data_IF_054624499156
#
_entry.id   IF_054624499156
#
_cell.length_a   1.000
_cell.length_b   1.000
_cell.length_c   1.000
_cell.angle_alpha   90.00
_cell.angle_beta   90.00
_cell.angle_gamma   90.00
#
_symmetry.space_group_name_H-M   'P 1'
#
loop_
_entity.id
_entity.type
_entity.pdbx_description
1 polymer ?
#
# COMPACT_ATOMS: atom_id res chain seq x y z
N UNK A 1 26.37 9.19 11.92
CA UNK A 1 26.75 8.90 9.96
C UNK A 1 25.40 9.47 9.26
N UNK A 2 25.59 10.59 8.45
CA UNK A 2 24.51 11.00 7.63
C UNK A 2 24.35 9.78 6.30
N UNK A 3 23.54 8.63 6.38
CA UNK A 3 22.73 8.08 5.42
C UNK A 3 22.63 8.93 4.64
N UNK A 4 23.16 9.11 3.57
CA UNK A 4 22.36 9.96 2.26
C UNK A 4 21.10 8.90 1.93
N UNK A 5 20.08 9.97 1.74
CA UNK A 5 18.74 8.94 1.33
C UNK A 5 18.59 9.43 0.43
N UNK A 6 18.57 7.84 -0.60
CA UNK A 6 18.36 8.13 -2.20
C UNK A 6 17.10 8.53 -2.14
N UNK A 7 17.47 9.61 -3.22
CA UNK A 7 15.86 10.20 -4.00
C UNK A 7 15.21 8.94 -4.25
N UNK A 8 13.12 8.96 -3.98
CA UNK A 8 12.49 8.20 -4.25
C UNK A 8 12.39 7.48 -5.81
N UNK A 9 12.80 9.06 -6.44
CA UNK A 9 12.96 9.17 -7.77
C UNK A 9 11.32 7.99 -8.58
N UNK A 10 10.05 8.35 -8.53
CA UNK A 10 9.22 7.46 -8.42
C UNK A 10 9.30 7.72 -10.13
N UNK A 11 8.84 6.20 -10.77
CA UNK A 11 8.75 5.94 -12.38
C UNK A 11 6.97 6.92 -12.68
N UNK A 12 7.32 7.32 -13.76
CA UNK A 12 5.94 8.65 -14.64
C UNK A 12 4.84 7.47 -13.92
N UNK A 13 3.45 8.43 -13.49
CA UNK A 13 2.17 7.72 -13.41
C UNK A 13 2.08 7.87 -11.50
N UNK A 14 3.34 7.17 -10.94
CA UNK A 14 3.07 7.54 -9.49
C UNK A 14 3.07 8.44 -8.64
N UNK A 15 2.02 8.65 -7.73
CA UNK A 15 2.16 9.84 -6.82
C UNK A 15 2.33 9.39 -5.50
N UNK A 16 3.12 10.15 -4.90
CA UNK A 16 2.94 9.92 -3.41
C UNK A 16 1.10 9.66 -2.70
N UNK A 17 1.14 8.93 -1.18
CA UNK A 17 0.33 8.49 -0.56
C UNK A 17 0.37 9.46 0.59
N UNK A 18 -0.68 10.79 0.41
CA UNK A 18 -0.69 11.14 1.51
C UNK A 18 -1.22 10.44 2.80
N UNK A 19 -0.29 10.18 3.70
CA UNK A 19 -0.82 8.84 5.16
C UNK A 19 -1.53 9.63 6.55
N UNK A 20 -0.30 11.21 6.38
CA UNK A 20 -0.66 11.86 7.43
C UNK A 20 -2.29 12.99 7.30
N UNK A 21 -2.52 12.77 6.18
CA UNK A 21 -3.77 13.77 5.78
C UNK A 21 -4.09 14.69 7.08
N UNK A 22 -3.11 15.71 7.17
CA UNK A 22 -2.78 16.74 7.82
C UNK A 22 -3.02 16.69 9.26
N UNK A 23 -2.28 15.06 9.67
CA UNK A 23 -2.69 14.79 11.10
C UNK A 23 -0.82 15.29 11.20
N UNK A 24 -0.76 15.95 12.83
CA UNK A 24 0.72 16.77 13.00
C UNK A 24 1.65 15.31 13.40
N UNK A 25 0.99 14.57 14.43
CA UNK A 25 1.81 13.29 14.93
C UNK A 25 1.78 12.12 13.74
N UNK A 26 3.15 11.72 13.55
CA UNK A 26 3.36 10.24 12.92
C UNK A 26 2.29 9.24 13.38
N UNK A 27 1.60 8.58 11.70
CA UNK A 27 0.91 7.42 12.25
C UNK A 27 2.22 6.57 11.73
N UNK A 28 1.76 4.54 11.45
CA UNK A 28 2.56 3.73 11.65
C UNK A 28 2.95 4.03 9.34
N UNK A 29 1.91 4.42 8.69
CA UNK A 29 2.47 4.87 7.48
C UNK A 29 3.28 5.57 7.25
N UNK A 30 3.21 6.70 7.77
CA UNK A 30 4.57 7.79 7.55
C UNK A 30 5.41 7.46 8.37
N UNK A 31 5.45 6.37 9.84
CA UNK A 31 7.19 6.08 10.02
C UNK A 31 7.46 5.19 9.36
N UNK A 32 6.94 4.43 8.60
CA UNK A 32 7.99 3.23 7.71
C UNK A 32 8.25 3.67 6.56
N UNK A 33 7.81 4.65 5.86
CA UNK A 33 8.38 5.41 4.77
C UNK A 33 7.40 6.03 3.55
N UNK A 34 8.21 6.13 2.46
CA UNK A 34 7.01 7.07 1.57
C UNK A 34 6.66 5.36 0.40
N UNK A 35 5.30 5.95 0.18
CA UNK A 35 4.45 4.99 -0.78
C UNK A 35 4.09 5.66 -1.59
N UNK A 36 3.62 5.14 -2.87
CA UNK A 36 3.29 5.56 -4.37
C UNK A 36 2.05 4.57 -4.64
N UNK A 37 1.06 5.26 -5.36
CA UNK A 37 0.21 4.45 -6.42
C UNK A 37 0.08 5.14 -7.64
N UNK A 38 -0.01 3.93 -8.41
CA UNK A 38 -0.68 4.36 -9.84
C UNK A 38 -1.74 3.43 -10.47
N UNK A 39 -2.59 4.33 -11.04
CA UNK A 39 -4.03 4.29 -11.29
C UNK A 39 -3.69 3.71 -13.25
N UNK A 40 -4.09 2.55 -13.44
CA UNK A 40 -3.95 2.40 -15.01
C UNK A 40 -5.58 1.85 -15.31
N UNK A 41 -5.32 1.50 -16.59
CA UNK A 41 -6.59 1.40 -17.11
C UNK A 41 -7.54 0.05 -16.45
N UNK A 42 -9.03 -0.27 -16.56
CA UNK A 42 -9.96 -1.06 -15.86
C UNK A 42 -9.92 -2.30 -16.38
N UNK A 43 -9.55 -3.32 -15.75
CA UNK A 43 -9.31 -4.52 -16.04
C UNK A 43 -8.08 -5.49 -16.03
N UNK A 44 -6.81 -4.30 -16.30
CA UNK A 44 -5.85 -4.72 -16.60
C UNK A 44 -4.66 -4.64 -15.23
N UNK A 45 -3.65 -5.95 -15.60
CA UNK A 45 -2.97 -6.35 -14.46
C UNK A 45 -2.77 -4.66 -13.09
N UNK A 46 -2.44 -4.07 -13.79
CA UNK A 46 -1.65 -2.43 -13.66
C UNK A 46 -3.14 -1.57 -13.48
N UNK A 47 -3.95 -1.83 -12.90
CA UNK A 47 -5.46 -1.37 -12.71
C UNK A 47 -5.22 0.06 -11.05
N UNK A 48 -4.21 -0.96 -10.94
CA UNK A 48 -3.87 -0.27 -9.14
C UNK A 48 -2.48 -0.84 -9.04
N UNK A 49 -1.37 -0.29 -8.69
CA UNK A 49 -0.15 -0.24 -8.19
C UNK A 49 0.29 0.70 -7.00
N UNK A 50 0.92 -0.47 -6.32
CA UNK A 50 1.73 0.79 -4.98
C UNK A 50 2.92 -0.08 -4.69
N UNK A 51 3.82 1.52 -4.53
CA UNK A 51 4.84 1.15 -4.79
C UNK A 51 5.90 1.82 -3.97
N UNK A 52 7.24 1.53 -3.17
CA UNK A 52 8.13 2.31 -2.40
C UNK A 52 9.27 2.38 -3.13
N UNK A 53 10.12 3.04 -2.65
CA UNK A 53 11.39 2.97 -3.04
C UNK A 53 12.36 2.07 -1.83
N UNK A 54 13.51 1.42 -1.61
CA UNK A 54 13.62 0.58 -0.37
C UNK A 54 14.81 1.18 0.00
N UNK A 55 14.35 2.06 1.10
CA UNK A 55 15.69 2.78 2.01
C UNK A 55 16.43 2.12 2.85
N UNK A 56 17.18 2.70 3.49
CA UNK A 56 18.02 2.53 4.38
C UNK A 56 17.55 1.74 5.70
N UNK A 57 16.52 2.71 5.77
CA UNK A 57 15.56 2.59 7.22
C UNK A 57 14.46 1.31 7.47
N UNK A 58 14.41 0.89 5.82
CA UNK A 58 13.51 -0.20 5.46
C UNK A 58 14.15 -1.78 5.89
N UNK A 59 15.55 -1.56 6.18
CA UNK A 59 16.30 -2.92 5.81
C UNK A 59 16.49 -3.73 7.11
N UNK A 60 16.45 -4.98 7.15
CA UNK A 60 16.97 -5.66 8.14
C UNK A 60 18.48 -5.52 8.33
N UNK A 61 19.06 -5.97 9.26
CA UNK A 61 20.59 -6.08 9.74
C UNK A 61 21.18 -6.85 8.94
N UNK A 62 21.10 -7.29 8.08
CA UNK A 62 21.59 -8.29 7.04
C UNK A 62 21.69 -7.79 5.29
N UNK A 63 21.18 -5.91 5.72
CA UNK A 63 20.84 -5.16 4.35
C UNK A 63 20.02 -5.36 3.18
N UNK A 64 18.63 -6.54 3.06
CA UNK A 64 18.29 -6.55 2.60
C UNK A 64 16.45 -5.48 3.37
N UNK A 65 16.17 -6.00 2.27
CA UNK A 65 14.25 -4.99 2.93
C UNK A 65 13.87 -6.00 3.75
N UNK A 66 13.42 -5.68 4.76
CA UNK A 66 12.75 -6.26 6.32
C UNK A 66 11.81 -6.90 5.59
N UNK A 67 11.34 -8.46 5.96
CA UNK A 67 9.98 -8.95 6.08
C UNK A 67 8.92 -8.25 6.02
N UNK A 68 8.96 -7.72 7.51
CA UNK A 68 8.14 -6.81 7.59
C UNK A 68 7.50 -5.94 7.01
N UNK A 69 8.80 -4.81 6.51
CA UNK A 69 8.03 -3.83 5.39
C UNK A 69 7.44 -4.48 4.22
N UNK A 70 8.03 -6.00 3.57
CA UNK A 70 6.88 -6.32 2.45
C UNK A 70 6.00 -6.66 3.08
N UNK A 71 5.33 -7.16 4.20
CA UNK A 71 4.47 -7.38 4.91
C UNK A 71 3.10 -6.30 5.01
N UNK A 72 3.63 -4.82 5.06
CA UNK A 72 3.12 -3.66 5.76
C UNK A 72 2.73 -3.09 3.70
N UNK A 73 3.38 -3.55 2.73
CA UNK A 73 3.18 -2.83 1.24
C UNK A 73 2.14 -3.89 0.76
N UNK A 74 2.51 -5.11 1.28
CA UNK A 74 1.53 -5.91 1.11
C UNK A 74 0.02 -5.96 1.43
N UNK A 75 -0.38 -5.71 2.39
CA UNK A 75 -1.25 -5.28 3.02
C UNK A 75 -1.80 -3.86 2.57
N UNK A 76 -1.31 -2.69 2.26
CA UNK A 76 -1.82 -1.64 1.77
C UNK A 76 -2.12 -2.43 0.61
N UNK A 77 -1.74 -2.63 -0.53
CA UNK A 77 -1.79 -3.95 -1.57
C UNK A 77 -3.19 -4.13 -1.68
N UNK A 78 -3.07 -5.29 -0.85
CA UNK A 78 -4.55 -5.91 -0.68
C UNK A 78 -5.63 -5.41 0.06
N UNK A 79 -5.33 -4.65 1.08
CA UNK A 79 -6.85 -3.15 1.34
C UNK A 79 -6.94 -2.15 0.68
N UNK A 80 -6.10 -0.93 0.14
CA UNK A 80 -6.06 -0.10 -0.94
C UNK A 80 -6.50 -0.86 -2.58
N UNK A 81 -6.08 -1.62 -3.05
CA UNK A 81 -5.66 -1.87 -4.34
C UNK A 81 -6.75 -2.89 -4.38
N UNK A 82 -6.86 -4.13 -3.90
CA UNK A 82 -7.76 -5.24 -3.81
C UNK A 82 -9.74 -4.32 -3.56
N UNK A 83 -9.34 -3.53 -2.42
CA UNK A 83 -10.61 -2.62 -2.36
C UNK A 83 -11.11 -1.67 -3.75
N UNK A 84 -9.75 -1.32 -4.01
CA UNK A 84 -10.01 -0.64 -5.43
C UNK A 84 -10.67 -1.28 -6.27
N UNK A 85 -10.44 -2.66 -6.97
CA UNK A 85 -10.39 -3.43 -7.59
C UNK A 85 -12.14 -3.84 -7.52
N UNK A 86 -12.28 -3.79 -6.24
CA UNK A 86 -13.83 -4.36 -5.73
C UNK A 86 -14.70 -3.50 -5.67
N UNK A 87 -14.44 -1.93 -5.83
CA UNK A 87 -15.80 -0.58 -5.77
C UNK A 87 -15.59 -0.76 -4.51
N UNK A 88 -15.11 -0.94 -3.59
CA UNK A 88 -15.41 -0.31 -2.40
C UNK A 88 -14.23 0.80 -1.79
N UNK A 89 -15.44 1.48 -1.52
CA UNK A 89 -14.85 2.94 -0.81
C UNK A 89 -14.94 3.34 1.35
N UNK A 90 -14.56 1.92 1.31
CA UNK A 90 -14.48 1.75 3.03
C UNK A 90 -13.54 1.49 3.55
N UNK A 91 -12.83 1.24 5.01
CA UNK A 91 -11.66 0.78 5.84
C UNK A 91 -11.85 -0.77 5.51
N UNK A 92 -11.28 -1.33 5.35
CA UNK A 92 -11.11 -3.09 4.96
C UNK A 92 -10.20 -3.42 6.66
N UNK A 93 -10.11 -3.58 7.44
CA UNK A 93 -9.34 -4.28 8.66
C UNK A 93 -9.24 -5.54 7.97
N UNK A 94 -7.50 -5.68 7.48
CA UNK A 94 -7.11 -7.83 7.57
C UNK A 94 -7.50 -8.23 8.53
N UNK A 95 -7.93 -9.23 8.25
CA UNK A 95 -8.19 -10.39 9.26
C UNK A 95 -7.35 -11.19 9.31
N UNK A 96 -6.54 -11.84 7.79
CA UNK A 96 -5.87 -12.87 7.91
C UNK A 96 -4.95 -12.52 6.57
N UNK A 97 -3.78 -12.74 7.03
CA UNK A 97 -2.37 -12.35 5.84
C UNK A 97 -1.43 -13.98 5.69
N UNK A 98 -1.39 -14.71 4.70
CA UNK A 98 -0.71 -15.54 5.14
C UNK A 98 0.83 -15.60 3.63
N UNK A 99 2.14 -14.96 3.93
CA UNK A 99 3.13 -14.52 3.02
C UNK A 99 4.28 -15.52 2.74
N UNK A 100 4.56 -16.16 0.98
CA UNK A 100 5.62 -16.59 0.75
C UNK A 100 6.57 -15.60 0.52
N UNK A 101 7.95 -15.30 1.09
CA UNK A 101 9.28 -14.75 0.65
C UNK A 101 10.01 -15.69 -0.04
N UNK A 102 9.60 -14.81 -1.39
CA UNK A 102 10.67 -15.93 -2.58
C UNK A 102 11.90 -15.30 -2.96
N UNK A 103 12.40 -14.20 -2.56
CA UNK A 103 13.45 -13.65 -3.13
C UNK A 103 13.57 -12.08 -2.45
N UNK A 104 15.04 -11.56 -2.25
CA UNK A 104 15.44 -10.17 -1.82
C UNK A 104 15.14 -9.09 -2.55
N UNK A 105 14.66 -7.92 -1.92
CA UNK A 105 15.02 -6.84 -2.56
C UNK A 105 15.67 -5.90 -1.78
N UNK A 106 16.82 -5.13 -2.67
CA UNK A 106 17.77 -4.33 -1.68
C UNK A 106 17.68 -2.45 -1.70
N UNK A 107 18.54 -1.69 -1.04
CA UNK A 107 18.27 -0.70 -0.84
C UNK A 107 18.17 -0.14 -2.32
N UNK A 108 17.34 0.65 -3.12
CA UNK A 108 17.33 1.41 -4.50
C UNK A 108 16.73 0.74 -4.96
N UNK A 109 16.06 -0.46 -5.03
CA UNK A 109 15.18 -1.07 -5.79
C UNK A 109 13.54 -0.01 -6.02
N UNK A 110 12.73 -0.76 -7.07
CA UNK A 110 11.92 0.09 -6.65
C UNK A 110 10.84 -1.22 -6.81
N UNK A 111 9.81 -1.32 -5.46
CA UNK A 111 9.07 -2.62 -5.27
C UNK A 111 7.53 -2.06 -6.05
N UNK A 112 7.18 -2.62 -6.42
CA UNK A 112 5.71 -2.98 -6.81
C UNK A 112 4.59 -3.89 -6.40
N UNK A 113 3.64 -3.90 -5.95
CA UNK A 113 2.75 -4.61 -5.44
C UNK A 113 1.16 -4.01 -6.31
N UNK A 114 0.74 -5.49 -6.52
CA UNK A 114 -0.62 -5.89 -7.28
C UNK A 114 -1.15 -7.07 -6.34
N UNK A 115 -2.65 -5.96 -7.16
CA UNK A 115 -3.91 -7.58 -6.23
C UNK A 115 -4.32 -8.14 -7.29
N UNK A 116 -4.49 -9.32 -6.81
CA UNK A 116 -5.55 -9.90 -7.98
C UNK A 116 -6.78 -10.20 -7.17
N UNK A 117 -7.84 -9.58 -7.30
CA UNK A 117 -9.53 -10.12 -6.59
C UNK A 117 -9.81 -11.35 -6.67
N UNK A 118 -9.93 -11.77 -5.77
CA UNK A 118 -10.37 -13.56 -6.31
C UNK A 118 -11.91 -13.78 -5.90
N UNK A 119 -12.35 -13.34 -4.86
CA UNK A 119 -13.89 -12.75 -3.97
C UNK A 119 -14.41 -11.97 -3.31
N UNK A 120 -15.29 -11.33 -3.46
CA UNK A 120 -16.21 -10.27 -2.68
C UNK A 120 -17.36 -10.71 -2.37
N UNK A 121 -17.54 -10.69 -1.11
CA UNK A 121 -18.46 -11.54 -0.13
C UNK A 121 -19.47 -10.53 -0.03
N UNK A 122 -20.59 -10.96 0.96
CA UNK A 122 -21.15 -8.94 1.80
C UNK A 122 -20.32 -8.95 2.83
N UNK A 123 -19.27 -9.81 3.53
CA UNK A 123 -18.32 -9.07 5.00
C UNK A 123 -17.36 -9.67 4.70
N UNK A 124 -16.39 -10.10 3.84
CA UNK A 124 -15.34 -10.38 3.50
C UNK A 124 -14.49 -10.15 1.77
N UNK A 125 -13.29 -9.95 1.86
CA UNK A 125 -12.46 -9.46 0.31
C UNK A 125 -11.48 -10.55 0.70
N UNK A 126 -11.33 -11.20 -0.52
CA UNK A 126 -9.75 -12.40 -0.79
C UNK A 126 -9.63 -11.33 -2.02
N UNK A 127 -7.75 -11.57 -1.96
CA UNK A 127 -7.22 -11.05 -2.37
C UNK A 127 -5.80 -12.05 -2.76
N UNK A 128 -5.24 -12.68 -3.53
CA UNK A 128 -3.93 -12.32 -4.22
C UNK A 128 -3.24 -11.69 -4.19
N UNK A 129 -1.79 -11.27 -3.50
CA UNK A 129 -1.20 -9.92 -3.77
C UNK A 129 0.34 -10.57 -4.07
N UNK A 130 1.01 -9.89 -5.19
CA UNK A 130 2.48 -10.14 -5.58
C UNK A 130 3.27 -8.65 -5.22
N UNK A 131 4.58 -8.66 -4.88
CA UNK A 131 5.32 -7.61 -4.64
C UNK A 131 6.48 -8.25 -5.67
N UNK A 132 6.90 -7.40 -6.89
CA UNK A 132 8.06 -7.69 -7.44
C UNK A 132 9.21 -6.34 -7.60
N UNK A 133 9.72 -6.73 -7.88
CA UNK A 133 11.18 -5.74 -8.75
C UNK A 133 11.74 -6.17 -9.92
N UNK A 134 11.36 -5.22 -10.53
CA UNK A 134 10.87 -5.03 -12.26
C UNK A 134 10.43 -6.98 -12.28
N UNK A 135 10.49 -8.00 -13.48
CA UNK A 135 9.62 -8.79 -13.37
C UNK A 135 10.51 -10.09 -12.24
N UNK A 136 10.65 -9.92 -10.97
CA UNK A 136 11.32 -10.82 -10.44
C UNK A 136 10.14 -10.42 -9.18
N UNK A 137 9.49 -11.84 -8.72
CA UNK A 137 8.80 -11.81 -7.71
C UNK A 137 9.38 -11.58 -6.55
N UNK A 138 9.20 -11.13 -5.57
CA UNK A 138 10.08 -11.37 -4.09
C UNK A 138 9.44 -11.61 -2.90
N UNK A 139 7.86 -11.20 -2.90
CA UNK A 139 6.79 -11.91 -2.28
C UNK A 139 5.21 -12.44 -3.02
N UNK A 140 4.60 -13.37 -2.39
CA UNK A 140 3.63 -13.55 -2.54
C UNK A 140 2.62 -13.47 -1.49
N UNK A 141 1.64 -12.87 -1.29
CA UNK A 141 0.69 -13.05 -0.26
C UNK A 141 -1.17 -13.66 -0.58
N UNK A 142 -2.21 -14.27 0.47
CA UNK A 142 -3.11 -14.15 0.56
C UNK A 142 -3.37 -13.68 1.28
N UNK A 143 -4.14 -12.79 1.14
CA UNK A 143 -5.30 -11.46 2.42
C UNK A 143 -6.72 -12.37 1.90
N UNK A 144 -7.38 -12.33 3.64
CA UNK A 144 -8.90 -11.81 3.58
C UNK A 144 -8.75 -10.31 4.84
N UNK A 145 -9.62 -9.76 4.03
CA UNK A 145 -10.16 -8.13 4.43
C UNK A 145 -11.79 -8.07 5.00
N UNK A 146 -12.13 -7.66 6.41
CA UNK A 146 -13.26 -7.38 6.63
C UNK A 146 -13.98 -5.79 5.65
N UNK A 147 -15.01 -6.35 5.01
CA UNK A 147 -15.86 -5.70 4.81
C UNK A 147 -16.79 -4.82 5.36
N UNK A 148 -16.65 -3.99 6.34
CA UNK A 148 -17.68 -3.42 7.08
C UNK A 148 -18.74 -2.92 6.84
N UNK A 149 -19.79 -3.45 7.60
CA UNK A 149 -21.48 -3.11 7.57
C UNK A 149 -21.75 -1.94 7.36
N UNK A 150 -20.97 -1.08 8.13
CA UNK A 150 -21.50 0.85 8.45
C UNK A 150 -21.07 1.67 7.41
N UNK A 151 -21.41 2.58 7.18
CA UNK A 151 -20.80 3.81 5.77
C UNK A 151 -19.28 4.51 6.53
N UNK A 152 -18.64 3.10 7.28
CA UNK A 152 -17.65 3.62 8.03
C UNK A 152 -16.35 4.17 7.28
N UNK A 153 -16.44 5.34 7.42
CA UNK A 153 -15.37 6.32 7.07
C UNK A 153 -14.48 6.20 5.70
N UNK A 154 -14.61 5.94 4.98
CA UNK A 154 -14.26 6.04 3.15
C UNK A 154 -12.83 6.57 3.75
N UNK A 155 -12.09 5.84 3.34
CA UNK A 155 -10.73 7.25 2.77
C UNK A 155 -11.27 8.17 1.98
N UNK A 156 -12.28 8.85 1.54
CA UNK A 156 -12.53 10.04 1.10
C UNK A 156 -12.80 11.15 2.07
N UNK A 157 -13.67 11.11 3.43
CA UNK A 157 -14.12 12.46 4.18
C UNK A 157 -12.77 13.56 4.41
N UNK A 158 -12.37 14.27 3.48
CA UNK A 158 -11.91 15.76 3.45
C UNK A 158 -12.19 16.66 2.20
N UNK A 159 -13.10 16.67 2.23
CA UNK A 159 -13.94 18.07 1.36
C UNK A 159 -15.24 18.70 2.32
N UNK A 160 -15.52 19.48 2.54
CA UNK A 160 -16.71 20.48 3.50
C UNK A 160 -16.48 20.20 4.83
N UNK A 161 -15.43 21.07 5.33
CA UNK A 161 -16.48 22.02 6.68
C UNK A 161 -14.92 23.33 7.12
N UNK A 162 -14.56 24.20 6.00
CA UNK A 162 -14.49 25.59 6.49
C UNK A 162 -15.79 26.53 6.58
N UNK A 163 -15.87 26.31 8.17
CA UNK A 163 -17.28 27.33 8.64
C UNK A 163 -16.81 28.52 7.59
N UNK A 164 -18.18 29.25 6.83
CA UNK A 164 -17.95 30.52 6.36
C UNK A 164 -18.30 31.22 7.52
N UNK A 165 -17.69 32.09 7.55
CA UNK A 165 -17.85 33.72 8.66
C UNK A 165 -16.66 33.81 9.90
N UNK A 166 -15.74 34.65 9.37
CA UNK A 166 -15.29 35.41 10.58
C UNK A 166 -14.78 36.72 9.66
N UNK A 167 -16.03 37.57 9.79
CA UNK A 167 -16.06 39.05 9.33
C UNK A 167 -14.29 39.61 9.91
#
# INVERSE_FOLDING_TARGET
MSSSEIPDNPPDGFKLVDFARGRPEPTFNTHVGNMYVKRGEKGTRDEFVLAIRVQQNMCNPAGGLHGGMMMTVADLVGTMGGGYLAGLRKFLPTVSMTFDFVAPARVGDWVEGRAELIRQTRTLLFTNIYLTVGDQKILRASSIAKISSGDGTGYTKTEANVPAGAT
#
